data_IF_576999547643
#
_entry.id   IF_576999547643
#
_cell.length_a   1.000
_cell.length_b   1.000
_cell.length_c   1.000
_cell.angle_alpha   90.00
_cell.angle_beta   90.00
_cell.angle_gamma   90.00
#
_symmetry.space_group_name_H-M   'P 1'
#
loop_
_entity.id
_entity.type
_entity.pdbx_description
1 polymer ?
#
# COMPACT_ATOMS: atom_id res chain seq x y z
N UNK A 1 -39.36 13.80 5.45
CA UNK A 1 -38.84 13.65 6.70
C UNK A 1 -36.73 13.75 5.55
N UNK A 2 -35.96 15.17 6.43
CA UNK A 2 -34.96 15.32 5.57
C UNK A 2 -34.32 14.06 6.18
N UNK A 3 -33.35 13.82 4.74
CA UNK A 3 -32.52 12.51 4.87
C UNK A 3 -31.23 13.48 5.53
N UNK A 4 -30.86 12.52 6.57
CA UNK A 4 -29.13 12.69 7.54
C UNK A 4 -28.30 12.38 6.05
N UNK A 5 -27.32 13.22 5.93
CA UNK A 5 -26.21 12.98 5.35
C UNK A 5 -25.50 11.19 5.69
N UNK A 6 -24.74 10.44 5.09
CA UNK A 6 -24.20 9.21 5.41
C UNK A 6 -22.34 9.52 6.20
N UNK A 7 -22.68 9.23 7.39
CA UNK A 7 -20.91 9.54 7.65
C UNK A 7 -20.20 8.38 7.11
N UNK A 8 -19.67 8.57 6.24
CA UNK A 8 -18.69 7.30 5.31
C UNK A 8 -17.13 7.81 5.48
N UNK A 9 -16.02 6.64 6.07
CA UNK A 9 -14.78 6.47 5.81
C UNK A 9 -14.43 5.71 5.29
N UNK A 10 -13.34 6.15 4.30
CA UNK A 10 -12.36 5.10 3.60
C UNK A 10 -11.08 5.15 4.01
N UNK A 11 -10.82 3.68 4.83
CA UNK A 11 -10.02 3.21 5.22
C UNK A 11 -8.79 2.29 4.31
N UNK A 12 -7.81 3.05 3.75
CA UNK A 12 -6.65 2.28 3.20
C UNK A 12 -5.41 1.71 3.72
N UNK A 13 -5.27 0.73 4.02
CA UNK A 13 -3.98 0.43 4.57
C UNK A 13 -3.17 -0.63 3.80
N UNK A 14 -2.16 0.16 3.16
CA UNK A 14 -0.92 -0.51 2.47
C UNK A 14 -0.10 -1.39 3.46
N UNK A 15 0.47 -2.70 3.18
CA UNK A 15 1.47 -3.06 3.94
C UNK A 15 2.40 -3.31 2.37
N UNK A 16 3.67 -2.68 2.38
CA UNK A 16 4.37 -3.60 1.52
C UNK A 16 5.91 -4.35 2.24
N UNK A 17 5.42 -5.68 2.40
CA UNK A 17 6.53 -6.36 2.52
C UNK A 17 7.84 -6.09 2.50
N UNK A 18 9.10 -6.31 3.07
CA UNK A 18 10.50 -6.71 2.59
C UNK A 18 11.08 -7.70 1.51
N UNK A 19 10.50 -7.13 0.35
CA UNK A 19 11.05 -8.11 -1.19
C UNK A 19 12.62 -8.46 -1.13
N UNK A 20 13.57 -7.64 -0.17
CA UNK A 20 15.10 -7.97 -0.85
C UNK A 20 15.26 -9.01 -0.28
N UNK A 21 16.24 -9.72 -0.79
CA UNK A 21 16.60 -11.08 -0.55
C UNK A 21 17.85 -11.24 0.65
N UNK A 22 17.31 -11.35 1.94
CA UNK A 22 18.35 -11.08 2.91
C UNK A 22 19.97 -11.53 2.51
N UNK A 23 20.15 -12.13 1.99
CA UNK A 23 21.93 -12.53 1.55
C UNK A 23 22.68 -11.91 0.54
N UNK A 24 21.88 -11.61 -0.59
CA UNK A 24 22.31 -11.10 -1.70
C UNK A 24 21.96 -9.85 -1.40
N UNK A 25 21.00 -9.28 -1.13
CA UNK A 25 20.76 -7.49 -1.20
C UNK A 25 19.70 -7.25 -2.22
N UNK A 26 19.65 -8.13 -3.30
CA UNK A 26 18.50 -7.75 -4.38
C UNK A 26 17.13 -8.06 -4.39
N UNK A 27 16.50 -7.19 -4.91
CA UNK A 27 15.20 -6.66 -5.26
C UNK A 27 14.16 -7.77 -6.05
N UNK A 28 13.71 -8.30 -5.83
CA UNK A 28 13.19 -9.04 -6.58
C UNK A 28 11.88 -8.75 -7.35
N UNK A 29 11.83 -8.34 -8.85
CA UNK A 29 9.97 -8.13 -9.19
C UNK A 29 10.38 -6.61 -9.43
N UNK A 30 10.03 -6.17 -10.53
CA UNK A 30 10.36 -4.04 -10.69
C UNK A 30 9.24 -3.95 -9.67
N UNK A 31 8.01 -3.94 -9.67
CA UNK A 31 6.82 -3.75 -9.17
C UNK A 31 7.06 -3.58 -7.54
N UNK A 32 8.45 -4.19 -6.93
CA UNK A 32 8.90 -3.83 -5.89
C UNK A 32 9.03 -2.27 -5.20
N UNK A 33 9.81 -1.67 -6.84
CA UNK A 33 9.87 -0.23 -6.46
C UNK A 33 8.65 0.74 -6.93
N UNK A 34 7.51 0.21 -7.42
CA UNK A 34 6.56 1.20 -7.69
C UNK A 34 5.81 1.60 -6.70
N UNK A 35 5.28 1.16 -4.83
CA UNK A 35 4.88 1.60 -4.43
C UNK A 35 5.24 3.42 -3.76
N UNK A 36 7.07 2.87 -4.08
CA UNK A 36 7.76 3.98 -3.21
C UNK A 36 7.83 5.54 -4.12
N UNK A 37 7.93 5.58 -5.78
CA UNK A 37 7.88 6.70 -6.18
C UNK A 37 6.92 7.43 -6.02
N UNK A 38 7.35 8.29 -5.30
CA UNK A 38 6.60 9.77 -5.37
C UNK A 38 6.69 10.27 -6.78
#
# INVERSE_FOLDING_TARGET
MSKRPLCVAILWHMHQPDYRNVQTGEISLPWTRFHGVK
#
